data_IF_440752676101
#
_entry.id   IF_440752676101
#
_cell.length_a   1.000
_cell.length_b   1.000
_cell.length_c   1.000
_cell.angle_alpha   90.00
_cell.angle_beta   90.00
_cell.angle_gamma   90.00
#
_symmetry.space_group_name_H-M   'P 1'
#
loop_
_entity.id
_entity.type
_entity.pdbx_description
1 polymer ?
#
# COMPACT_ATOMS: atom_id res chain seq x y z
N UNK A 1 15.82 3.85 -2.54
CA UNK A 1 14.35 3.23 -1.73
C UNK A 1 14.95 3.85 -0.49
N UNK A 2 14.01 4.73 -0.10
CA UNK A 2 13.70 5.22 1.61
C UNK A 2 12.72 4.51 2.18
N UNK A 3 13.34 3.71 3.15
CA UNK A 3 12.68 2.92 4.02
C UNK A 3 11.30 3.38 4.83
N UNK A 4 11.21 4.99 5.05
CA UNK A 4 10.42 6.22 5.70
C UNK A 4 9.21 5.46 4.75
N UNK A 5 9.48 5.63 3.65
CA UNK A 5 8.20 5.88 2.72
C UNK A 5 7.11 4.72 2.94
N UNK A 6 7.52 3.35 3.52
CA UNK A 6 7.11 2.24 3.82
C UNK A 6 6.41 2.02 4.64
N UNK A 7 6.60 2.79 5.66
CA UNK A 7 6.20 2.57 7.13
C UNK A 7 4.77 3.37 7.42
N UNK A 8 3.87 2.57 8.25
CA UNK A 8 2.58 3.25 8.39
C UNK A 8 3.19 4.25 9.53
N UNK A 9 2.56 5.58 9.51
CA UNK A 9 2.95 6.47 10.42
C UNK A 9 2.01 5.84 11.90
N UNK A 10 3.39 5.73 13.15
CA UNK A 10 3.04 5.22 14.37
C UNK A 10 2.25 6.28 14.77
N UNK A 11 1.01 5.59 15.47
CA UNK A 11 -0.07 5.87 16.07
C UNK A 11 0.36 6.61 17.45
N UNK A 12 0.21 8.33 17.71
CA UNK A 12 0.35 8.56 18.86
C UNK A 12 -0.32 8.07 20.07
N UNK A 13 0.83 8.14 21.03
CA UNK A 13 -0.02 7.71 22.54
C UNK A 13 -1.49 8.26 22.67
N UNK A 14 -1.24 9.46 22.20
CA UNK A 14 -2.24 10.67 22.57
C UNK A 14 -3.53 10.81 21.37
N UNK A 15 -3.49 9.94 20.74
CA UNK A 15 -4.41 9.54 19.80
C UNK A 15 -6.18 10.18 20.05
N UNK A 16 -7.06 10.56 19.46
CA UNK A 16 -7.99 10.52 19.44
C UNK A 16 -8.92 9.85 18.84
N UNK A 17 -9.23 8.29 19.32
CA UNK A 17 -9.96 7.20 18.63
C UNK A 17 -11.17 7.79 17.72
N UNK A 18 -11.36 7.83 16.82
CA UNK A 18 -12.43 7.94 15.86
C UNK A 18 -13.52 7.04 15.12
N UNK A 19 -14.32 6.19 16.51
CA UNK A 19 -14.82 4.60 16.02
C UNK A 19 -16.09 4.91 14.81
N UNK A 20 -16.87 6.30 14.83
CA UNK A 20 -17.88 6.43 13.71
C UNK A 20 -16.76 6.68 12.54
N UNK A 21 -15.90 6.86 12.59
CA UNK A 21 -14.92 6.67 11.21
C UNK A 21 -14.26 5.65 10.96
N UNK A 22 -14.18 4.79 11.47
CA UNK A 22 -13.84 3.73 11.59
C UNK A 22 -14.88 2.99 10.86
N UNK A 23 -16.10 3.04 11.51
CA UNK A 23 -17.11 1.75 10.90
C UNK A 23 -17.79 2.56 9.52
N UNK A 24 -17.63 3.93 9.16
CA UNK A 24 -17.13 4.02 7.68
C UNK A 24 -16.31 3.70 6.40
N UNK A 25 -15.16 3.68 7.44
CA UNK A 25 -13.90 2.97 6.38
C UNK A 25 -14.00 1.38 6.27
N UNK A 26 -14.71 0.84 7.23
CA UNK A 26 -15.12 -0.76 7.30
C UNK A 26 -15.96 -0.87 6.22
N UNK A 27 -16.64 -0.02 5.85
CA UNK A 27 -18.01 -0.62 4.93
C UNK A 27 -17.50 -0.47 3.76
N UNK A 28 -16.28 0.45 3.35
CA UNK A 28 -15.15 0.38 2.18
C UNK A 28 -14.39 -0.72 2.05
N UNK A 29 -14.27 -1.93 3.28
CA UNK A 29 -13.38 -2.70 3.17
C UNK A 29 -14.07 -3.89 2.00
N UNK A 30 -15.54 -3.78 1.23
CA UNK A 30 -16.06 -4.40 0.38
C UNK A 30 -15.85 -4.06 -1.11
N UNK A 31 -15.36 -2.76 -1.43
CA UNK A 31 -14.77 -2.19 -2.43
C UNK A 31 -13.30 -1.95 -2.53
N UNK A 32 -13.05 -2.18 -3.94
CA UNK A 32 -11.67 -1.82 -4.60
C UNK A 32 -10.72 -0.66 -4.61
N UNK A 33 -11.14 0.10 -3.95
CA UNK A 33 -11.11 1.59 -3.86
C UNK A 33 -11.92 2.69 -2.51
N UNK A 34 -11.17 2.80 -1.63
CA UNK A 34 -11.66 3.61 -0.88
C UNK A 34 -10.67 4.89 -1.24
N UNK A 35 -10.95 6.39 -1.56
CA UNK A 35 -10.88 7.57 -1.55
C UNK A 35 -11.02 8.21 -0.57
N UNK A 36 -10.11 8.63 0.22
CA UNK A 36 -10.29 9.95 1.38
C UNK A 36 -9.77 11.33 1.17
N UNK A 37 -10.45 11.87 1.28
CA UNK A 37 -10.53 13.69 0.90
C UNK A 37 -10.59 14.46 1.83
N UNK A 38 -9.77 15.40 2.62
CA UNK A 38 -9.65 16.53 3.23
C UNK A 38 -8.48 17.72 3.35
N UNK A 39 -8.60 19.02 3.75
CA UNK A 39 -7.75 19.54 3.55
C UNK A 39 -6.82 19.14 4.30
N UNK A 40 -5.55 19.62 4.30
CA UNK A 40 -4.02 19.40 5.11
C UNK A 40 -4.19 19.45 6.79
N UNK A 41 -3.68 19.24 7.38
CA UNK A 41 -4.42 19.04 9.07
C UNK A 41 -5.23 18.48 9.18
N UNK A 42 -6.30 18.21 8.82
CA UNK A 42 -7.49 17.04 9.07
C UNK A 42 -7.17 16.08 9.42
N UNK A 43 -6.15 15.27 9.96
CA UNK A 43 -5.52 14.31 10.33
C UNK A 43 -5.97 12.97 9.10
N UNK A 44 -6.11 13.25 7.68
CA UNK A 44 -6.45 12.19 7.52
C UNK A 44 -5.50 10.56 7.05
N UNK A 45 -3.69 10.85 7.26
CA UNK A 45 -2.85 10.15 7.38
C UNK A 45 -3.39 9.51 8.95
N UNK A 46 -3.59 10.17 9.87
CA UNK A 46 -3.76 9.73 11.35
C UNK A 46 -4.94 8.44 11.58
N UNK A 47 -6.22 9.12 11.04
CA UNK A 47 -7.19 8.28 10.93
C UNK A 47 -7.11 7.02 10.14
N UNK A 48 -6.25 6.64 9.11
CA UNK A 48 -6.09 5.57 8.72
C UNK A 48 -4.87 4.75 9.50
N UNK A 49 -3.76 5.29 9.97
CA UNK A 49 -3.22 4.63 10.90
C UNK A 49 -3.81 3.59 12.13
N UNK A 50 -4.25 4.93 12.61
CA UNK A 50 -5.44 4.12 13.44
C UNK A 50 -6.18 3.13 13.23
N UNK A 51 -7.54 3.47 12.23
CA UNK A 51 -8.02 2.20 11.47
C UNK A 51 -7.41 0.87 11.23
N UNK A 52 -5.89 1.12 10.86
CA UNK A 52 -5.81 -0.26 10.49
C UNK A 52 -5.22 -0.87 11.84
N UNK A 53 -4.46 0.00 12.71
CA UNK A 53 -3.99 -0.33 14.08
C UNK A 53 -5.49 -1.29 14.89
N UNK A 54 -6.22 -0.28 15.10
CA UNK A 54 -7.83 -1.04 15.72
C UNK A 54 -8.25 -1.97 15.08
N UNK A 55 -8.40 -2.58 13.75
CA UNK A 55 -8.61 -3.28 13.55
C UNK A 55 -7.81 -4.23 12.76
N UNK A 56 -6.44 -4.37 12.92
CA UNK A 56 -5.51 -5.26 12.66
C UNK A 56 -5.51 -5.84 11.45
N UNK A 57 -5.90 -4.59 10.91
CA UNK A 57 -5.60 -5.19 8.95
C UNK A 57 -4.36 -5.23 8.37
N UNK A 58 -3.86 -6.07 7.90
CA UNK A 58 -2.98 -6.52 7.34
C UNK A 58 -2.61 -5.49 6.31
N UNK A 59 -1.55 -4.47 6.40
CA UNK A 59 -1.89 -3.09 5.22
C UNK A 59 -0.47 -2.52 5.16
N UNK A 60 0.11 -2.38 3.35
CA UNK A 60 1.24 -1.84 3.03
C UNK A 60 1.22 -0.44 2.80
N UNK A 61 2.21 0.20 3.68
CA UNK A 61 2.26 1.82 3.09
C UNK A 61 3.08 2.45 2.40
N UNK A 62 2.87 3.12 1.25
CA UNK A 62 3.33 3.84 0.55
C UNK A 62 3.06 5.42 0.09
N UNK A 63 4.10 6.48 1.06
CA UNK A 63 4.16 7.61 0.85
C UNK A 63 5.02 8.15 -0.03
N UNK A 64 3.88 8.75 -1.11
CA UNK A 64 4.45 9.45 -2.38
C UNK A 64 4.24 10.64 -2.63
N UNK A 65 4.98 11.43 -3.32
CA UNK A 65 5.81 12.52 -3.34
C UNK A 65 6.20 12.95 -5.06
N UNK A 66 6.67 14.19 -5.19
CA UNK A 66 6.59 14.63 -6.67
C UNK A 66 7.88 14.15 -7.51
N UNK A 67 8.80 13.54 -6.66
CA UNK A 67 9.92 12.44 -7.28
C UNK A 67 9.48 10.97 -7.45
N UNK A 68 8.58 10.68 -7.01
CA UNK A 68 8.21 9.22 -7.21
C UNK A 68 7.13 8.84 -8.52
N UNK A 69 7.72 9.78 -9.77
CA UNK A 69 6.97 10.29 -10.74
C UNK A 69 7.57 8.96 -11.93
N UNK A 70 8.63 8.24 -11.60
CA UNK A 70 9.34 6.91 -12.23
C UNK A 70 8.19 5.95 -12.38
N UNK A 71 8.11 5.10 -13.12
CA UNK A 71 7.10 4.11 -13.02
C UNK A 71 7.76 3.09 -12.41
N UNK A 72 9.25 2.59 -12.51
CA UNK A 72 9.96 1.23 -11.86
C UNK A 72 10.10 1.73 -10.38
N UNK A 73 10.52 2.75 -10.14
CA UNK A 73 10.92 3.07 -8.51
C UNK A 73 9.09 2.81 -8.16
N UNK A 74 8.26 3.83 -8.46
CA UNK A 74 7.21 3.25 -7.97
C UNK A 74 6.27 1.96 -8.03
N UNK A 75 6.57 1.45 -8.43
CA UNK A 75 6.02 -0.18 -8.67
C UNK A 75 6.98 -1.20 -7.76
N UNK A 76 8.63 -0.48 -7.69
CA UNK A 76 9.43 -0.88 -6.71
C UNK A 76 8.76 -0.73 -5.28
N UNK A 77 8.63 0.37 -5.03
CA UNK A 77 7.66 0.75 -3.87
C UNK A 77 6.69 0.23 -3.55
N UNK A 78 5.47 0.13 -4.59
CA UNK A 78 4.89 -1.25 -4.19
C UNK A 78 5.09 -2.70 -3.96
N UNK A 79 6.20 -3.13 -4.39
CA UNK A 79 5.88 -4.40 -4.51
C UNK A 79 6.43 -4.42 -2.90
N UNK A 80 7.89 -3.91 -3.20
CA UNK A 80 8.47 -3.93 -1.44
C UNK A 80 6.96 -3.53 -0.33
N UNK A 81 6.76 -2.57 -0.36
CA UNK A 81 5.85 -2.65 0.68
C UNK A 81 4.24 -3.67 0.86
N UNK A 82 4.00 -4.05 0.16
CA UNK A 82 3.57 -5.71 0.52
C UNK A 82 4.56 -6.98 0.46
N UNK A 83 5.27 -7.17 0.07
CA UNK A 83 6.45 -8.00 0.65
C UNK A 83 6.49 -7.68 2.34
N UNK A 84 6.77 -6.83 2.76
CA UNK A 84 6.17 -6.78 4.50
C UNK A 84 5.11 -7.52 4.80
N UNK A 85 4.39 -8.01 4.29
CA UNK A 85 2.91 -8.96 4.72
C UNK A 85 3.35 -10.14 3.49
N UNK A 86 3.20 -10.25 2.68
CA UNK A 86 3.55 -11.54 1.87
C UNK A 86 4.81 -11.50 1.02
N UNK A 87 6.07 -12.45 1.68
CA UNK A 87 7.49 -12.03 0.98
C UNK A 87 7.59 -12.54 -0.52
N UNK A 88 6.99 -13.39 -1.11
CA UNK A 88 7.18 -13.41 -2.17
C UNK A 88 6.13 -12.46 -3.65
N UNK A 89 5.41 -11.95 -2.80
CA UNK A 89 4.93 -10.38 -3.63
C UNK A 89 5.59 -9.94 -5.04
N UNK A 90 5.02 -10.23 -6.11
CA UNK A 90 5.90 -9.38 -6.59
C UNK A 90 7.26 -9.82 -7.79
N UNK A 91 7.19 -11.08 -7.35
CA UNK A 91 8.73 -11.58 -7.80
C UNK A 91 8.42 -11.84 -8.92
N UNK A 92 7.70 -11.86 -9.84
CA UNK A 92 7.89 -12.15 -11.27
C UNK A 92 8.17 -10.77 -11.94
N UNK A 93 7.42 -9.64 -11.51
CA UNK A 93 7.47 -8.08 -11.72
C UNK A 93 8.36 -8.12 -11.66
N UNK A 94 9.19 -8.14 -10.42
CA UNK A 94 10.43 -7.74 -10.00
C UNK A 94 11.78 -7.86 -11.18
N UNK A 95 11.80 -9.30 -11.22
CA UNK A 95 12.70 -10.03 -12.25
C UNK A 95 12.41 -9.35 -13.87
N UNK A 96 11.07 -9.13 -14.51
CA UNK A 96 10.72 -8.39 -15.62
C UNK A 96 11.65 -6.49 -15.45
N UNK A 97 11.25 -6.20 -14.55
CA UNK A 97 11.37 -4.76 -13.82
C UNK A 97 13.05 -4.13 -14.42
N UNK A 98 13.74 -5.36 -14.10
CA UNK A 98 15.44 -5.46 -14.01
C UNK A 98 16.03 -6.01 -15.14
N UNK A 99 15.30 -6.29 -15.98
CA UNK A 99 15.19 -7.29 -17.21
C UNK A 99 15.84 -6.15 -18.57
N UNK A 100 17.21 -6.41 -19.01
CA UNK A 100 17.54 -5.59 -20.22
C UNK A 100 16.67 -5.63 -21.16
N UNK A 101 15.68 -6.05 -21.67
CA UNK A 101 14.41 -6.50 -22.79
C UNK A 101 13.23 -5.90 -21.74
N UNK A 102 12.97 -5.54 -20.79
CA UNK A 102 12.17 -4.29 -20.28
C UNK A 102 10.73 -4.31 -20.95
N UNK A 103 9.70 -5.25 -20.82
CA UNK A 103 8.78 -4.81 -21.37
C UNK A 103 8.01 -3.51 -21.25
N UNK A 104 6.87 -2.87 -21.79
CA UNK A 104 6.13 -1.44 -21.58
C UNK A 104 5.46 -1.45 -20.48
N UNK A 105 5.76 -0.34 -19.89
CA UNK A 105 4.39 -0.28 -18.38
C UNK A 105 3.29 -0.67 -18.37
N UNK A 106 2.46 -0.81 -19.51
CA UNK A 106 1.52 -1.43 -19.48
C UNK A 106 1.37 -2.88 -19.21
N UNK A 107 2.37 -3.41 -19.58
CA UNK A 107 2.46 -5.04 -19.65
C UNK A 107 2.99 -5.13 -18.09
N UNK A 108 3.98 -4.43 -17.95
CA UNK A 108 4.08 -5.13 -16.52
C UNK A 108 3.42 -4.77 -15.44
N UNK A 109 2.77 -3.45 -15.37
CA UNK A 109 1.31 -3.12 -14.38
C UNK A 109 0.47 -4.42 -14.99
N UNK A 110 -0.03 -5.02 -16.24
CA UNK A 110 -0.90 -5.75 -16.26
C UNK A 110 -0.81 -7.14 -15.31
N UNK A 111 1.25 -7.46 -15.49
CA UNK A 111 1.31 -8.77 -14.56
C UNK A 111 1.16 -8.22 -13.06
N UNK A 112 1.49 -7.10 -12.79
CA UNK A 112 1.71 -6.74 -11.04
C UNK A 112 0.15 -7.29 -10.78
N UNK A 113 -1.12 -7.14 -11.34
CA UNK A 113 -1.94 -6.89 -11.41
C UNK A 113 -2.63 -8.15 -11.60
N UNK A 114 -2.39 -9.10 -11.91
CA UNK A 114 -2.88 -10.48 -11.89
C UNK A 114 -2.01 -10.95 -10.60
N UNK A 115 -0.87 -10.40 -10.60
CA UNK A 115 -0.25 -11.30 -9.56
C UNK A 115 -1.23 -10.79 -7.72
N UNK A 116 -1.91 -9.59 -7.68
CA UNK A 116 -2.84 -9.11 -6.71
C UNK A 116 -3.85 -9.85 -6.51
N UNK A 117 -4.21 -10.59 -7.51
CA UNK A 117 -5.58 -11.43 -7.68
C UNK A 117 -5.28 -12.69 -7.88
N UNK A 118 -3.96 -13.36 -7.21
CA UNK A 118 -3.56 -15.20 -7.00
C UNK A 118 -3.74 -14.66 -5.45
N UNK A 119 -4.43 -15.91 -5.14
CA UNK A 119 -4.54 -16.11 -3.66
C UNK A 119 -3.20 -16.06 -2.77
N UNK A 120 -3.65 -15.17 -2.00
CA UNK A 120 -2.16 -14.93 -0.66
C UNK A 120 -2.78 -16.37 -0.20
N UNK A 121 -1.73 -17.05 -0.33
CA UNK A 121 -1.39 -18.60 0.49
C UNK A 121 -0.20 -18.08 1.44
N UNK A 122 -0.88 -17.85 2.80
CA UNK A 122 -0.25 -17.97 4.08
C UNK A 122 -0.01 -19.43 4.66
N UNK A 123 1.51 -19.75 4.23
CA UNK A 123 2.03 -20.65 4.43
C UNK A 123 2.07 -21.08 6.13
N UNK A 124 1.99 -21.16 7.29
CA UNK A 124 1.96 -21.35 8.72
C UNK A 124 3.72 -21.38 8.85
#
# INVERSE_FOLDING_TARGET
MLLTKLHIPPANQNIVHRPQLYEKLDTGLSRKLILISAPAGFGKTTIVSDWINQRKIPAAWISLDKGDNDPVEFLNYIISGIQGIHNSFGASTLGLLNSPNRPSDKSIAGLLINEIRLPIIFID
#
